data_IF_671780378940
#
_entry.id   IF_671780378940
#
_cell.length_a   1.000
_cell.length_b   1.000
_cell.length_c   1.000
_cell.angle_alpha   90.00
_cell.angle_beta   90.00
_cell.angle_gamma   90.00
#
_symmetry.space_group_name_H-M   'P 1'
#
loop_
_entity.id
_entity.type
_entity.pdbx_description
1 polymer ?
#
# COMPACT_ATOMS: atom_id res chain seq x y z
N UNK A 1 -4.63 -41.40 0.93
CA UNK A 1 -4.33 -40.32 0.54
C UNK A 1 -2.95 -40.49 0.07
N UNK A 2 -2.35 -40.90 -1.31
CA UNK A 2 -1.13 -41.76 -2.03
C UNK A 2 0.40 -40.34 -1.39
N UNK A 3 1.21 -41.00 -1.03
CA UNK A 3 2.18 -40.27 -0.85
C UNK A 3 3.04 -39.04 -1.78
N UNK A 4 2.43 -39.56 -3.13
CA UNK A 4 2.61 -38.84 -3.94
C UNK A 4 1.61 -37.54 -4.06
N UNK A 5 0.52 -37.76 -3.85
CA UNK A 5 -0.33 -36.62 -3.60
C UNK A 5 0.32 -35.31 -2.54
N UNK A 6 0.39 -36.37 -1.34
CA UNK A 6 1.16 -35.38 -0.26
C UNK A 6 2.52 -34.43 -0.53
N UNK A 7 3.48 -35.01 -1.39
CA UNK A 7 4.18 -34.81 -2.21
C UNK A 7 3.93 -33.69 -2.60
N UNK A 8 3.45 -33.54 -3.49
CA UNK A 8 2.81 -32.52 -4.62
C UNK A 8 2.27 -31.70 -4.17
N UNK A 9 1.76 -31.71 -2.65
CA UNK A 9 0.87 -30.32 -2.42
C UNK A 9 2.17 -29.58 -1.37
N UNK A 10 3.29 -30.47 -0.48
CA UNK A 10 4.17 -29.85 -0.34
C UNK A 10 5.25 -29.07 -0.90
N UNK A 11 4.92 -30.09 -2.10
CA UNK A 11 6.21 -29.24 -3.70
C UNK A 11 5.78 -27.88 -3.73
N UNK A 12 4.25 -27.18 -3.58
CA UNK A 12 3.70 -26.29 -4.43
C UNK A 12 4.19 -25.20 -3.52
N UNK A 13 4.19 -25.48 -2.20
CA UNK A 13 4.46 -24.04 -1.09
C UNK A 13 6.20 -24.06 -0.93
N UNK A 14 7.34 -24.31 -1.82
CA UNK A 14 8.69 -24.38 -1.93
C UNK A 14 8.77 -23.74 -2.66
N UNK A 15 10.09 -22.69 -2.33
CA UNK A 15 10.81 -21.71 -2.92
C UNK A 15 11.62 -22.34 -4.16
N UNK A 16 11.42 -21.35 -5.74
CA UNK A 16 11.75 -22.41 -6.62
C UNK A 16 12.84 -23.07 -6.57
N UNK A 17 14.12 -22.75 -6.22
CA UNK A 17 15.16 -23.38 -6.38
C UNK A 17 15.67 -25.10 -5.32
N UNK A 18 14.34 -24.52 -4.40
CA UNK A 18 14.34 -26.03 -3.61
C UNK A 18 13.36 -26.98 -4.17
N UNK A 19 12.12 -26.10 -4.81
CA UNK A 19 11.30 -27.21 -6.08
C UNK A 19 12.39 -27.93 -7.30
N UNK A 20 13.25 -27.29 -8.06
CA UNK A 20 14.28 -27.67 -8.69
C UNK A 20 14.88 -28.59 -8.61
N UNK A 21 15.48 -28.68 -7.55
CA UNK A 21 16.97 -29.56 -6.30
C UNK A 21 15.88 -30.81 -6.02
N UNK A 22 14.84 -30.96 -5.91
CA UNK A 22 13.19 -31.70 -5.16
C UNK A 22 13.30 -32.46 -6.55
N UNK A 23 12.94 -32.02 -7.93
CA UNK A 23 12.20 -32.45 -9.10
C UNK A 23 13.73 -33.44 -9.70
N UNK A 24 15.07 -32.80 -9.66
CA UNK A 24 16.28 -33.13 -9.84
C UNK A 24 16.36 -34.77 -9.28
N UNK A 25 16.12 -34.60 -7.63
CA UNK A 25 16.09 -35.44 -6.66
C UNK A 25 15.45 -36.86 -7.45
N UNK A 26 14.29 -36.68 -7.60
CA UNK A 26 13.31 -37.02 -8.26
C UNK A 26 13.31 -37.54 -9.77
N UNK A 27 14.27 -37.51 -10.35
CA UNK A 27 14.52 -37.93 -12.00
C UNK A 27 13.35 -37.43 -12.57
N UNK A 28 12.63 -36.63 -12.08
CA UNK A 28 11.89 -36.07 -13.04
C UNK A 28 12.60 -34.77 -14.26
N UNK A 29 12.37 -35.14 -15.23
CA UNK A 29 12.47 -34.14 -16.23
C UNK A 29 11.44 -33.02 -16.22
N UNK A 30 11.68 -32.16 -15.35
CA UNK A 30 11.14 -30.91 -15.34
C UNK A 30 11.31 -30.20 -16.97
N UNK A 31 9.75 -30.30 -17.69
CA UNK A 31 9.76 -29.96 -19.28
C UNK A 31 10.22 -28.30 -19.36
N UNK A 32 11.44 -27.80 -19.69
CA UNK A 32 11.81 -26.70 -19.99
C UNK A 32 10.26 -25.74 -20.66
N UNK A 33 9.62 -25.23 -19.93
CA UNK A 33 8.69 -24.18 -19.91
C UNK A 33 7.81 -25.10 -20.88
N UNK A 34 6.95 -26.37 -20.84
CA UNK A 34 5.74 -25.52 -21.33
C UNK A 34 5.03 -24.40 -20.63
N UNK A 35 4.89 -23.43 -21.26
CA UNK A 35 3.91 -22.39 -21.37
C UNK A 35 2.67 -22.43 -20.81
N UNK A 36 2.93 -22.48 -19.54
CA UNK A 36 1.57 -21.81 -19.13
C UNK A 36 1.04 -20.54 -19.14
N UNK A 37 -0.02 -20.45 -19.89
CA UNK A 37 -0.40 -18.72 -20.59
C UNK A 37 -0.50 -18.02 -19.49
N UNK A 38 -0.55 -18.50 -18.35
CA UNK A 38 -0.35 -17.26 -16.91
C UNK A 38 0.98 -16.60 -16.39
N UNK A 39 2.01 -17.18 -16.80
CA UNK A 39 3.50 -16.55 -16.36
C UNK A 39 4.22 -15.52 -17.31
N UNK A 40 3.73 -15.49 -18.92
CA UNK A 40 3.89 -14.71 -19.52
C UNK A 40 3.54 -12.81 -19.68
N UNK A 41 2.63 -12.63 -18.24
CA UNK A 41 2.22 -11.47 -17.88
C UNK A 41 2.69 -11.14 -16.75
N UNK A 42 3.54 -11.50 -16.64
CA UNK A 42 4.67 -10.52 -15.34
C UNK A 42 5.16 -9.57 -15.85
N UNK A 43 4.73 -8.18 -15.70
CA UNK A 43 5.48 -7.26 -16.09
C UNK A 43 6.73 -6.78 -15.66
N UNK A 44 7.26 -6.60 -16.59
CA UNK A 44 9.43 -6.14 -16.16
C UNK A 44 8.85 -5.10 -15.01
N UNK A 45 9.29 -5.39 -13.42
CA UNK A 45 8.46 -4.74 -12.45
C UNK A 45 9.84 -3.49 -11.91
N UNK A 46 10.72 -3.19 -13.28
CA UNK A 46 11.60 -2.27 -13.12
C UNK A 46 11.15 -0.87 -13.97
N UNK A 47 10.06 -0.98 -14.53
CA UNK A 47 9.56 0.23 -14.64
C UNK A 47 7.66 0.32 -15.02
N UNK A 48 7.41 0.13 -13.79
CA UNK A 48 5.71 0.19 -13.43
C UNK A 48 5.41 1.94 -14.38
N UNK A 49 4.71 2.58 -15.63
CA UNK A 49 4.20 3.19 -15.57
C UNK A 49 3.28 3.14 -14.95
N UNK A 50 2.55 3.68 -14.00
CA UNK A 50 1.27 4.04 -12.90
C UNK A 50 -0.10 3.99 -14.21
N UNK A 51 -0.22 4.82 -14.95
CA UNK A 51 -1.11 4.36 -16.11
C UNK A 51 -1.32 3.22 -16.47
N UNK A 52 0.01 2.47 -17.30
CA UNK A 52 0.18 0.98 -17.64
C UNK A 52 -0.25 -0.07 -16.38
N UNK A 53 0.19 0.34 -14.84
CA UNK A 53 -0.41 -0.30 -14.22
C UNK A 53 -2.15 -0.63 -14.22
N UNK A 54 -2.71 0.42 -13.38
CA UNK A 54 -3.89 0.72 -13.72
C UNK A 54 -4.66 0.19 -14.91
N UNK A 55 -4.58 0.57 -15.93
CA UNK A 55 -5.19 -0.63 -16.99
C UNK A 55 -5.15 -1.46 -17.15
N UNK A 56 -3.58 -2.53 -16.79
CA UNK A 56 -3.27 -4.12 -16.36
C UNK A 56 -4.16 -4.29 -15.01
N UNK A 57 -4.53 -3.77 -14.22
CA UNK A 57 -5.30 -4.40 -12.97
C UNK A 57 -6.83 -3.75 -13.36
N UNK A 58 -7.33 -4.95 -14.28
CA UNK A 58 -8.86 -4.53 -15.05
C UNK A 58 -9.64 -5.10 -14.03
N UNK A 59 -9.11 -5.75 -12.37
CA UNK A 59 -10.57 -5.91 -11.42
C UNK A 59 -10.31 -6.01 -9.85
N UNK A 60 -11.69 -5.34 -10.07
CA UNK A 60 -12.13 -4.61 -8.12
C UNK A 60 -11.12 -4.34 -7.41
N UNK A 61 -9.03 -4.01 -7.81
CA UNK A 61 -8.43 -3.75 -6.89
C UNK A 61 -7.88 -2.53 -6.80
N UNK A 62 -8.73 -1.49 -7.48
CA UNK A 62 -8.85 -0.06 -7.99
C UNK A 62 -9.59 0.73 -8.10
N UNK A 63 -9.85 1.84 -7.21
CA UNK A 63 -11.57 2.02 -6.66
C UNK A 63 -11.00 3.73 -7.76
N UNK A 64 -12.38 3.45 -8.92
CA UNK A 64 -12.33 4.66 -9.68
C UNK A 64 -13.08 6.07 -8.95
N UNK A 65 -11.76 6.81 -8.86
CA UNK A 65 -12.45 8.18 -7.56
C UNK A 65 -13.03 9.21 -9.06
N UNK A 66 -12.45 8.71 -10.08
CA UNK A 66 -13.57 9.81 -11.59
C UNK A 66 -14.48 9.50 -11.80
N UNK A 67 -15.76 8.78 -11.01
CA UNK A 67 -16.81 8.77 -11.05
C UNK A 67 -17.86 9.85 -10.88
N UNK A 68 -17.33 10.35 -10.35
CA UNK A 68 -18.17 11.20 -9.51
C UNK A 68 -18.16 12.99 -10.65
N UNK A 69 -19.57 13.26 -10.50
CA UNK A 69 -19.62 14.65 -11.43
C UNK A 69 -19.22 15.54 -10.79
N UNK A 70 -18.89 16.15 -9.53
CA UNK A 70 -18.14 17.26 -8.82
C UNK A 70 -16.89 17.62 -10.09
N UNK A 71 -16.99 18.92 -10.57
CA UNK A 71 -16.05 19.60 -10.99
C UNK A 71 -14.59 19.38 -10.42
N UNK A 72 -13.43 18.87 -10.75
CA UNK A 72 -12.09 19.28 -10.14
C UNK A 72 -11.36 20.46 -10.51
N UNK A 73 -10.62 20.81 -10.20
CA UNK A 73 -9.64 21.99 -10.75
C UNK A 73 -8.74 21.74 -11.36
N UNK A 74 -8.39 21.37 -12.88
CA UNK A 74 -7.40 20.30 -13.15
C UNK A 74 -6.11 21.38 -13.11
N UNK A 75 -6.02 22.45 -12.36
CA UNK A 75 -4.43 23.10 -11.93
C UNK A 75 -4.54 22.86 -10.69
N UNK A 76 -5.61 21.84 -9.61
CA UNK A 76 -4.85 21.44 -8.40
C UNK A 76 -4.89 20.17 -8.37
N UNK A 77 -4.47 19.18 -8.98
CA UNK A 77 -4.25 17.79 -8.66
C UNK A 77 -3.15 16.97 -8.01
N UNK A 78 -3.08 15.64 -7.73
CA UNK A 78 -2.55 15.53 -6.46
C UNK A 78 -1.90 16.30 -5.09
N UNK A 79 -0.57 16.41 -5.03
CA UNK A 79 0.35 16.59 -3.69
C UNK A 79 -0.54 18.37 -3.46
N UNK A 80 -0.39 19.07 -4.57
CA UNK A 80 -0.62 20.35 -4.22
C UNK A 80 -2.83 20.42 -3.93
N UNK A 81 -3.20 19.32 -4.50
CA UNK A 81 -4.74 19.77 -4.36
C UNK A 81 -5.07 19.65 -2.42
N UNK A 82 -3.91 18.68 -1.66
CA UNK A 82 -3.95 18.40 -0.84
C UNK A 82 -3.46 19.30 0.45
N UNK A 83 -2.09 20.42 -0.33
CA UNK A 83 -1.44 20.96 0.74
C UNK A 83 -2.09 22.08 1.34
N UNK A 84 -1.55 22.46 3.00
CA UNK A 84 -2.85 23.55 3.78
C UNK A 84 -3.81 23.02 4.06
N UNK A 85 -4.38 22.19 3.25
CA UNK A 85 -6.34 21.49 3.15
C UNK A 85 -6.75 21.64 4.72
N UNK A 86 -5.83 21.35 6.07
CA UNK A 86 -5.92 21.29 7.11
C UNK A 86 -5.15 22.04 8.17
N UNK A 87 -4.37 22.96 7.41
CA UNK A 87 -3.61 23.89 8.43
C UNK A 87 -4.67 24.81 9.11
N UNK A 88 -6.16 24.55 9.09
CA UNK A 88 -7.28 25.32 10.28
C UNK A 88 -7.47 24.26 11.83
N UNK A 89 -6.96 23.01 11.43
CA UNK A 89 -7.78 21.91 12.30
C UNK A 89 -6.28 21.85 13.19
N UNK A 90 -6.25 21.94 14.66
CA UNK A 90 -5.58 21.56 15.73
C UNK A 90 -5.07 19.82 15.78
N UNK A 91 -4.34 19.38 14.97
CA UNK A 91 -3.31 18.18 15.32
C UNK A 91 -2.66 18.78 16.37
N UNK A 92 -2.58 17.60 17.06
CA UNK A 92 -1.08 17.52 18.05
C UNK A 92 -0.24 17.87 17.13
N UNK A 93 1.00 18.90 17.32
CA UNK A 93 2.35 18.43 16.61
C UNK A 93 2.93 17.43 16.93
N UNK A 94 2.71 16.63 15.71
CA UNK A 94 3.12 15.01 15.53
C UNK A 94 4.99 15.30 15.61
N UNK A 95 5.46 15.40 16.86
CA UNK A 95 6.82 15.50 16.90
C UNK A 95 7.57 14.04 17.17
N UNK A 96 7.17 13.32 16.14
CA UNK A 96 7.58 12.01 15.56
C UNK A 96 9.30 12.28 15.29
N UNK A 97 9.77 12.06 16.12
CA UNK A 97 11.27 11.73 16.65
C UNK A 97 12.41 10.43 15.30
N UNK A 98 11.18 9.84 15.27
CA UNK A 98 11.74 8.40 14.80
C UNK A 98 12.74 8.63 13.63
N UNK A 99 13.66 8.14 13.31
CA UNK A 99 14.66 8.10 12.42
C UNK A 99 14.18 7.76 11.46
N UNK A 100 14.50 8.89 9.73
CA UNK A 100 14.13 8.20 8.27
C UNK A 100 14.97 6.75 8.51
N UNK A 101 13.62 5.84 7.78
CA UNK A 101 13.68 4.92 7.71
C UNK A 101 13.44 4.33 6.49
N UNK A 102 12.62 5.62 5.59
CA UNK A 102 12.08 5.35 4.08
C UNK A 102 13.71 5.43 3.32
N UNK A 103 14.30 6.03 3.90
CA UNK A 103 15.72 6.15 2.85
C UNK A 103 16.26 4.87 2.38
N UNK A 104 16.00 4.04 3.34
CA UNK A 104 16.95 2.73 3.28
C UNK A 104 16.13 1.67 1.98
N UNK A 105 15.22 2.11 1.41
CA UNK A 105 13.93 1.20 0.40
C UNK A 105 14.70 1.65 -0.99
N UNK A 106 14.60 0.76 -1.54
CA UNK A 106 15.61 0.57 -2.80
C UNK A 106 14.33 1.87 -3.76
N UNK A 107 14.72 2.50 -4.71
CA UNK A 107 14.44 3.27 -5.42
C UNK A 107 13.28 2.90 -6.20
N UNK A 108 12.14 3.49 -6.83
CA UNK A 108 10.86 3.28 -7.22
C UNK A 108 9.93 2.06 -6.32
N UNK A 109 10.47 1.56 -5.31
CA UNK A 109 9.69 0.90 -4.44
C UNK A 109 8.15 1.09 -4.15
N UNK A 110 6.95 -0.11 -4.42
CA UNK A 110 5.97 0.57 -4.21
C UNK A 110 5.60 0.12 -2.44
N UNK A 111 4.91 1.55 -2.12
CA UNK A 111 4.68 1.71 -0.47
C UNK A 111 3.01 1.81 -0.39
N UNK A 112 2.63 1.63 0.52
CA UNK A 112 1.11 2.30 0.91
C UNK A 112 1.96 3.07 2.27
N UNK A 113 1.03 4.85 1.73
CA UNK A 113 1.03 5.62 2.61
C UNK A 113 0.09 4.91 3.56
N UNK A 114 0.39 5.84 4.91
CA UNK A 114 -0.51 5.28 6.01
C UNK A 114 -1.02 7.05 6.41
N UNK A 115 -2.48 7.49 6.87
CA UNK A 115 -3.00 8.56 7.44
C UNK A 115 -2.05 9.63 7.21
N UNK A 116 -0.84 9.38 8.95
CA UNK A 116 -0.33 10.13 9.60
C UNK A 116 0.62 11.04 8.49
N UNK A 117 1.22 9.97 6.81
CA UNK A 117 2.07 10.65 6.74
C UNK A 117 1.20 12.03 5.39
N UNK A 118 -0.12 11.16 5.33
CA UNK A 118 -1.18 12.12 4.16
C UNK A 118 -1.62 13.56 5.55
N UNK A 119 -1.22 13.48 6.27
CA UNK A 119 -1.85 14.40 7.54
C UNK A 119 -1.28 15.65 6.99
N UNK A 120 -0.15 15.07 6.98
CA UNK A 120 1.42 15.86 7.73
C UNK A 120 1.38 16.61 6.36
N UNK A 121 1.24 16.74 5.06
CA UNK A 121 1.57 17.10 3.79
C UNK A 121 -0.05 17.97 3.77
N UNK A 122 -1.27 17.56 4.33
CA UNK A 122 -2.35 18.17 4.62
C UNK A 122 -1.99 19.75 5.69
N UNK A 123 -1.33 19.32 6.19
CA UNK A 123 -1.02 20.46 7.34
C UNK A 123 0.57 21.62 6.81
N UNK A 124 0.64 21.18 5.46
CA UNK A 124 2.00 21.56 4.74
C UNK A 124 2.93 21.55 5.76
N UNK A 125 3.08 20.62 6.66
CA UNK A 125 4.87 20.36 6.94
C UNK A 125 5.96 20.54 6.41
N UNK A 126 6.46 20.97 6.64
CA UNK A 126 8.25 21.34 5.83
C UNK A 126 8.73 20.38 5.47
N UNK A 127 9.11 19.41 6.77
CA UNK A 127 9.78 18.02 7.05
C UNK A 127 9.56 17.27 6.02
N UNK A 128 8.19 17.00 5.50
CA UNK A 128 7.89 16.24 4.59
C UNK A 128 7.95 16.60 3.10
N UNK A 129 8.23 18.11 3.05
CA UNK A 129 8.07 18.55 1.45
C UNK A 129 9.22 18.07 0.76
N UNK A 130 10.11 17.71 1.00
CA UNK A 130 11.08 16.93 0.20
C UNK A 130 10.73 15.87 -0.39
N UNK A 131 9.99 14.70 0.39
CA UNK A 131 8.95 13.58 0.60
C UNK A 131 8.39 13.61 -0.75
N UNK A 132 7.20 14.57 -0.91
CA UNK A 132 6.18 14.28 -2.08
C UNK A 132 6.22 15.44 -2.82
N UNK A 133 7.72 16.17 -2.89
CA UNK A 133 8.02 16.71 -4.04
C UNK A 133 8.75 15.81 -5.28
N UNK A 134 9.92 15.09 -4.53
CA UNK A 134 10.44 13.93 -5.44
C UNK A 134 10.75 12.58 -4.66
N UNK A 135 9.22 11.67 -4.33
CA UNK A 135 9.52 11.03 -3.59
C UNK A 135 10.38 9.87 -4.69
N UNK A 136 11.18 9.23 -3.60
CA UNK A 136 11.82 7.96 -3.71
C UNK A 136 11.48 6.42 -4.46
N UNK A 137 10.09 6.48 -4.23
CA UNK A 137 9.03 5.42 -3.77
C UNK A 137 7.92 5.47 -4.38
N UNK A 138 7.48 4.34 -4.97
CA UNK A 138 6.01 4.56 -5.90
C UNK A 138 5.02 4.71 -4.96
N UNK A 139 4.23 5.81 -4.78
CA UNK A 139 3.35 5.87 -3.99
C UNK A 139 1.96 5.14 -4.23
N UNK A 140 1.30 4.38 -2.94
CA UNK A 140 0.21 4.04 -2.95
C UNK A 140 -0.66 4.23 -2.17
N UNK A 141 -2.28 4.43 -1.98
CA UNK A 141 -2.89 4.84 -1.23
C UNK A 141 -4.23 3.41 -1.04
N UNK A 142 -4.03 3.32 0.61
CA UNK A 142 -4.98 1.95 1.17
C UNK A 142 -6.76 2.94 0.80
N UNK A 143 -7.67 2.40 0.37
CA UNK A 143 -8.94 2.90 0.55
C UNK A 143 -9.35 3.28 1.85
N UNK A 144 -8.73 2.69 2.96
CA UNK A 144 -9.04 3.01 4.60
C UNK A 144 -8.41 4.55 4.51
N UNK A 145 -6.89 4.52 4.43
CA UNK A 145 -6.34 5.91 4.03
C UNK A 145 -7.55 6.66 3.27
N UNK A 146 -8.14 6.65 2.30
CA UNK A 146 -8.43 7.49 1.75
C UNK A 146 -10.32 8.16 2.62
N UNK A 147 -10.80 7.17 3.03
CA UNK A 147 -11.79 6.68 4.18
C UNK A 147 -11.53 8.11 4.80
N UNK A 148 -10.47 7.93 6.14
CA UNK A 148 -10.10 7.97 6.77
C UNK A 148 -9.49 10.12 6.53
N UNK A 149 -9.60 10.21 5.55
CA UNK A 149 -9.02 11.56 4.54
C UNK A 149 -10.72 12.64 4.39
N UNK A 150 -11.59 11.28 4.17
CA UNK A 150 -12.97 11.91 4.01
C UNK A 150 -13.66 12.46 5.00
N UNK A 151 -13.70 11.67 6.01
CA UNK A 151 -13.48 11.65 7.87
C UNK A 151 -13.42 12.69 8.08
N UNK A 152 -12.01 13.38 8.11
CA UNK A 152 -11.74 14.28 8.47
C UNK A 152 -12.09 15.70 7.85
N UNK A 153 -13.34 15.68 6.40
CA UNK A 153 -13.73 16.75 5.60
C UNK A 153 -14.62 17.13 6.07
N UNK A 154 -14.66 18.64 6.58
CA UNK A 154 -15.58 19.67 6.80
C UNK A 154 -16.96 19.98 5.97
N UNK A 155 -16.45 19.72 4.79
CA UNK A 155 -17.26 20.10 3.23
C UNK A 155 -17.12 19.76 2.47
N UNK A 156 -18.13 20.26 1.30
CA UNK A 156 -17.59 19.44 -0.09
C UNK A 156 -16.28 19.70 -0.92
N UNK A 157 -16.11 21.02 -0.36
CA UNK A 157 -14.65 21.66 -0.76
C UNK A 157 -13.48 21.10 -0.54
N UNK A 158 -13.55 20.58 0.36
CA UNK A 158 -12.25 19.76 1.18
C UNK A 158 -12.56 18.36 0.64
N UNK A 159 -14.07 17.69 0.71
CA UNK A 159 -13.90 16.57 -0.51
C UNK A 159 -13.58 16.08 -1.45
N UNK A 160 -13.84 17.66 -2.32
CA UNK A 160 -13.42 17.65 -3.47
C UNK A 160 -11.75 17.64 -3.60
N UNK A 161 -11.20 18.81 -3.11
CA UNK A 161 -9.53 18.32 -2.50
C UNK A 161 -9.06 17.18 -2.77
N UNK A 162 -9.53 16.50 -1.72
CA UNK A 162 -9.31 15.00 -1.26
C UNK A 162 -8.86 14.29 -2.50
N UNK A 163 -10.50 14.12 -3.03
CA UNK A 163 -10.64 13.54 -4.06
C UNK A 163 -9.34 14.07 -5.31
N UNK A 164 -9.19 14.90 -5.73
CA UNK A 164 -8.18 15.26 -6.64
C UNK A 164 -7.07 14.77 -6.11
N UNK A 165 -6.55 15.34 -4.95
CA UNK A 165 -4.76 14.56 -4.25
C UNK A 165 -5.28 12.78 -4.68
N UNK A 166 -6.00 12.53 -4.34
CA UNK A 166 -5.86 10.99 -4.86
C UNK A 166 -6.30 10.43 -5.92
N UNK A 167 -6.49 11.24 -7.08
CA UNK A 167 -6.61 10.63 -8.31
C UNK A 167 -5.38 10.54 -9.39
N UNK A 168 -3.73 10.82 -9.15
CA UNK A 168 -2.89 11.04 -9.54
C UNK A 168 -1.97 9.08 -8.95
N UNK A 169 -2.90 8.59 -8.04
CA UNK A 169 -2.01 7.73 -6.92
C UNK A 169 -3.17 6.28 -7.50
N UNK A 170 -2.51 5.12 -7.21
CA UNK A 170 -3.01 3.67 -7.48
C UNK A 170 -3.87 3.32 -5.69
N UNK A 171 -4.54 3.51 -5.47
CA UNK A 171 -5.87 3.40 -4.93
C UNK A 171 -6.37 2.01 -4.30
N UNK A 172 -5.70 1.20 -3.48
CA UNK A 172 -5.75 -0.04 -3.33
C UNK A 172 -6.88 -0.77 -3.16
N UNK A 173 -7.75 -1.03 -3.54
CA UNK A 173 -9.26 -1.74 -2.41
C UNK A 173 -8.85 -2.50 -1.53
N UNK A 174 -9.94 -2.69 -0.90
CA UNK A 174 -10.44 -3.37 0.54
C UNK A 174 -11.03 -4.86 -0.20
N UNK A 175 -9.43 -5.80 0.29
CA UNK A 175 -10.10 -7.06 -1.11
C UNK A 175 -10.58 -7.96 0.70
N UNK A 176 -11.13 -9.39 0.57
CA UNK A 176 -11.92 -9.74 1.51
C UNK A 176 -10.47 -10.22 2.67
N UNK A 177 -9.26 -10.77 1.48
CA UNK A 177 -7.94 -10.75 2.82
C UNK A 177 -7.77 -10.02 3.27
N UNK A 178 -7.52 -8.26 3.21
CA UNK A 178 -7.16 -7.53 3.78
C UNK A 178 -8.16 -7.40 5.09
N UNK A 179 -10.09 -7.53 4.87
CA UNK A 179 -10.94 -7.44 6.21
C UNK A 179 -10.43 -8.65 7.05
N UNK A 180 -10.19 -9.78 6.41
CA UNK A 180 -9.76 -10.75 7.89
C UNK A 180 -8.72 -10.46 8.24
N UNK A 181 -7.53 -9.93 7.71
CA UNK A 181 -6.53 -9.86 8.61
C UNK A 181 -6.84 -8.59 9.28
N UNK A 182 -7.14 -7.82 8.79
CA UNK A 182 -7.44 -6.46 9.38
C UNK A 182 -8.29 -6.98 11.06
N UNK A 183 -9.17 -8.03 10.98
CA UNK A 183 -9.86 -8.01 11.67
C UNK A 183 -8.83 -9.12 13.14
N UNK A 184 -8.09 -9.66 12.09
CA UNK A 184 -7.27 -10.54 12.91
C UNK A 184 -6.42 -10.07 13.85
N UNK A 185 -5.81 -8.95 13.07
CA UNK A 185 -5.01 -8.25 13.62
C UNK A 185 -5.75 -7.19 14.80
N UNK A 186 -6.71 -6.56 14.72
CA UNK A 186 -7.93 -6.25 15.91
C UNK A 186 -7.99 -7.03 16.97
N UNK A 187 -8.11 -8.96 16.95
CA UNK A 187 -8.00 -9.58 18.10
C UNK A 187 -6.76 -9.87 18.63
N UNK A 188 -5.89 -10.36 17.59
CA UNK A 188 -4.21 -10.88 18.11
C UNK A 188 -3.61 -9.99 18.99
N UNK A 189 -3.65 -8.72 18.58
CA UNK A 189 -2.22 -7.43 18.68
C UNK A 189 -3.15 -6.28 18.94
N UNK A 190 -4.11 -5.60 19.84
CA UNK A 190 -3.97 -4.33 20.33
C UNK A 190 -3.19 -3.77 20.56
N UNK A 191 -1.75 -3.40 19.60
CA UNK A 191 -1.08 -2.33 20.13
C UNK A 191 -1.87 -1.10 20.57
N UNK A 192 -1.57 -0.33 21.65
CA UNK A 192 -2.35 0.78 21.88
C UNK A 192 -2.83 1.71 21.07
N UNK A 193 -3.80 2.37 20.53
CA UNK A 193 -4.06 3.65 19.41
C UNK A 193 -3.83 2.68 18.06
N UNK A 194 -3.90 1.37 17.97
CA UNK A 194 -3.92 0.61 16.92
C UNK A 194 -5.93 1.19 16.43
N UNK A 195 -6.47 2.06 15.49
CA UNK A 195 -7.80 2.15 15.16
C UNK A 195 -7.99 0.56 14.07
N UNK A 196 -8.95 0.62 13.98
CA UNK A 196 -10.15 -0.21 12.80
C UNK A 196 -9.47 -0.10 11.53
N UNK A 197 -9.35 1.64 11.21
CA UNK A 197 -8.92 1.56 9.84
C UNK A 197 -7.45 1.74 9.66
N UNK A 198 -6.91 1.82 10.91
CA UNK A 198 -5.09 1.63 10.86
C UNK A 198 -5.29 0.43 10.60
N UNK A 199 -5.46 -0.59 11.37
CA UNK A 199 -5.65 -1.93 10.88
C UNK A 199 -5.47 -2.49 9.02
N UNK A 200 -6.60 -1.90 8.98
CA UNK A 200 -7.03 -1.96 7.70
C UNK A 200 -5.97 -1.24 6.50
N UNK A 201 -5.23 -0.16 7.18
CA UNK A 201 -4.47 0.33 6.39
C UNK A 201 -3.25 -1.00 5.92
N UNK A 202 -2.50 -1.10 7.23
CA UNK A 202 -1.71 -2.42 7.77
C UNK A 202 -2.26 -3.85 7.13
N UNK A 203 -3.34 -4.16 7.02
CA UNK A 203 -3.63 -5.34 6.36
C UNK A 203 -3.60 -5.11 4.88
N UNK A 204 -3.98 -4.28 4.16
CA UNK A 204 -3.55 -3.50 2.90
C UNK A 204 -2.48 -3.84 2.53
N UNK A 205 -1.35 -3.78 3.14
CA UNK A 205 0.02 -3.32 2.96
C UNK A 205 0.76 -5.01 3.09
N UNK A 206 0.00 -5.52 4.19
CA UNK A 206 0.11 -6.83 4.35
C UNK A 206 -0.44 -7.99 3.06
N UNK A 207 -0.97 -7.78 2.76
CA UNK A 207 -1.85 -8.16 1.80
C UNK A 207 -0.92 -8.17 -0.11
N UNK A 208 -0.69 -6.90 -0.32
CA UNK A 208 -0.13 -6.82 -1.27
C UNK A 208 1.58 -6.97 -1.53
N UNK A 209 2.43 -7.16 -0.06
CA UNK A 209 3.61 -7.26 0.61
C UNK A 209 4.78 -6.01 0.11
N UNK A 210 3.61 -5.27 0.52
CA UNK A 210 4.65 -3.72 0.13
C UNK A 210 4.91 -3.07 1.39
N UNK A 211 5.80 -2.21 1.96
CA UNK A 211 6.07 -1.42 2.99
C UNK A 211 5.15 -0.57 3.28
N UNK A 212 4.18 -0.29 5.10
CA UNK A 212 3.53 0.75 5.11
C UNK A 212 4.83 1.92 5.51
N UNK A 213 4.38 3.24 4.97
CA UNK A 213 5.15 4.77 5.50
C UNK A 213 4.21 5.57 6.32
N UNK A 214 4.66 5.46 7.13
CA UNK A 214 4.01 6.23 8.48
C UNK A 214 4.82 7.47 9.00
N UNK A 215 4.50 8.00 10.10
CA UNK A 215 4.90 9.34 10.66
C UNK A 215 5.40 8.61 11.97
N UNK A 216 3.94 8.07 12.27
CA UNK A 216 3.92 7.33 13.76
C UNK A 216 4.21 5.45 13.43
N UNK A 217 5.29 5.31 13.62
CA UNK A 217 5.04 3.52 13.73
C UNK A 217 5.29 2.52 15.24
N UNK A 218 4.67 3.35 16.39
CA UNK A 218 4.24 2.83 17.44
C UNK A 218 3.43 1.93 17.21
N UNK A 219 1.99 2.39 16.70
CA UNK A 219 0.77 1.46 16.12
C UNK A 219 1.72 0.36 15.93
N UNK A 220 1.77 0.35 14.97
CA UNK A 220 2.59 -1.34 13.75
C UNK A 220 3.52 -1.87 14.08
N UNK A 221 4.35 -1.41 15.44
CA UNK A 221 5.59 -1.93 15.74
C UNK A 221 5.17 -3.50 16.30
N UNK A 222 4.12 -4.45 17.15
CA UNK A 222 4.08 -5.60 17.24
C UNK A 222 3.50 -6.49 16.36
N UNK A 223 3.07 -5.93 14.90
CA UNK A 223 2.58 -6.23 13.55
C UNK A 223 4.34 -7.48 13.02
N UNK A 224 4.46 -8.26 13.49
CA UNK A 224 5.22 -9.34 12.81
C UNK A 224 5.68 -9.18 11.24
N UNK A 225 4.64 -9.22 10.70
CA UNK A 225 4.33 -9.51 9.22
C UNK A 225 4.82 -8.19 8.02
N UNK A 226 4.23 -6.92 9.29
CA UNK A 226 4.10 -6.02 8.50
C UNK A 226 6.33 -4.75 8.22
N UNK A 227 6.65 -5.11 7.22
CA UNK A 227 7.40 -3.67 6.93
C UNK A 227 6.84 -2.63 6.84
N UNK A 228 7.58 -1.98 8.12
CA UNK A 228 7.26 -0.46 8.48
C UNK A 228 8.29 0.54 8.24
N UNK A 229 8.02 1.45 7.31
CA UNK A 229 9.15 2.76 7.00
C UNK A 229 8.64 3.65 7.82
N UNK A 230 9.55 4.77 8.08
CA UNK A 230 9.57 5.81 9.03
C UNK A 230 9.38 7.02 7.85
N UNK A 231 8.75 8.14 7.70
CA UNK A 231 9.11 9.49 7.56
C UNK A 231 9.47 10.30 8.91
N UNK A 232 10.51 11.06 8.31
CA UNK A 232 10.88 12.34 9.14
C UNK A 232 9.41 13.37 8.96
#
# INVERSE_FOLDING_TARGET
>A
MSLYEDAMSLAVQLPQHQREHLAQALGLKLAPRATLPMAMNAPDRSKTDPAAWRASETGHAVLDVNRTSAPVDPNLVGVEALRGLFAHKNFAPDESLAPDTLSSLPLGSPVVLHTSAVIALALDLEITRTFWEKPPVEIRIATATYLKLLELCADESERSRVRAFVQPFAVLSLGPMASTKAAQLMLENPAPGLSALDALIAATAIAHEIPLVTRDAAPFANIEELSVATLP
#
